data_IF_367032885688
#
_entry.id   IF_367032885688
#
_cell.length_a   1.000
_cell.length_b   1.000
_cell.length_c   1.000
_cell.angle_alpha   90.00
_cell.angle_beta   90.00
_cell.angle_gamma   90.00
#
_symmetry.space_group_name_H-M   'P 1'
#
loop_
_entity.id
_entity.type
_entity.pdbx_description
1 polymer ?
#
# COMPACT_ATOMS: atom_id res chain seq x y z
N UNK A 1 0.82 -15.93 30.11
CA UNK A 1 0.35 -15.43 29.13
C UNK A 1 -0.85 -15.05 28.79
N UNK A 2 -1.28 -13.77 29.42
CA UNK A 2 -2.48 -12.88 29.41
C UNK A 2 -3.32 -13.45 28.12
N UNK A 3 -4.44 -14.31 28.19
CA UNK A 3 -5.07 -14.16 27.08
C UNK A 3 -6.23 -12.88 26.80
N UNK A 4 -6.03 -12.70 25.23
CA UNK A 4 -6.44 -11.57 24.80
C UNK A 4 -8.30 -11.65 25.26
N UNK A 5 -8.27 -10.69 25.58
CA UNK A 5 -10.28 -10.88 25.66
C UNK A 5 -10.78 -11.34 23.94
N UNK A 6 -11.81 -11.83 23.75
CA UNK A 6 -12.38 -12.25 22.65
C UNK A 6 -12.48 -10.98 21.28
N UNK A 7 -12.46 -9.94 22.64
CA UNK A 7 -13.42 -8.47 21.87
C UNK A 7 -12.06 -8.19 21.12
N UNK A 8 -11.03 -7.96 22.12
CA UNK A 8 -9.95 -7.56 21.40
C UNK A 8 -9.31 -8.32 20.53
N UNK A 9 -9.38 -9.31 20.21
CA UNK A 9 -9.06 -10.44 18.97
C UNK A 9 -10.04 -10.21 17.93
N UNK A 10 -11.25 -10.04 17.83
CA UNK A 10 -11.68 -9.86 16.74
C UNK A 10 -11.63 -8.32 16.43
N UNK A 11 -11.33 -7.18 17.00
CA UNK A 11 -10.85 -6.10 16.78
C UNK A 11 -10.00 -6.04 16.07
N UNK A 12 -8.67 -6.24 16.63
CA UNK A 12 -7.27 -6.61 15.82
C UNK A 12 -7.30 -7.66 14.53
N UNK A 13 -7.82 -8.28 14.81
CA UNK A 13 -7.94 -9.17 13.03
C UNK A 13 -8.91 -8.55 12.52
N UNK A 14 -9.66 -7.73 12.21
CA UNK A 14 -10.37 -6.74 11.93
C UNK A 14 -9.80 -5.71 11.04
N UNK A 15 -8.74 -5.36 11.53
CA UNK A 15 -7.69 -3.96 10.85
C UNK A 15 -6.72 -4.97 9.85
N UNK A 16 -6.78 -3.53 9.01
CA UNK A 16 -5.76 -3.91 7.62
C UNK A 16 -4.30 -3.27 8.39
N UNK A 17 -3.40 -4.40 8.38
CA UNK A 17 -2.05 -4.15 9.05
C UNK A 17 -0.71 -3.40 8.57
N UNK A 18 -1.75 -2.68 6.73
CA UNK A 18 -0.96 -1.28 6.27
C UNK A 18 -1.22 -0.13 6.83
N UNK A 19 -2.72 0.02 6.85
CA UNK A 19 -3.34 1.62 7.42
C UNK A 19 -3.47 1.81 8.61
N UNK A 20 -3.96 0.51 9.52
CA UNK A 20 -4.30 0.19 11.13
C UNK A 20 -5.38 0.50 10.93
N UNK A 21 -6.23 0.57 10.10
CA UNK A 21 -7.39 0.91 10.18
C UNK A 21 -8.84 -0.25 10.06
N UNK A 22 -9.56 -0.58 10.34
CA UNK A 22 -10.57 -1.60 9.33
C UNK A 22 -10.75 -1.54 8.36
N UNK A 23 -10.60 -3.38 7.68
CA UNK A 23 -10.29 -3.46 6.28
C UNK A 23 -11.86 -2.61 5.61
N UNK A 24 -10.94 -2.22 4.76
CA UNK A 24 -11.87 -1.71 3.22
C UNK A 24 -11.54 -2.12 2.01
N UNK A 25 -12.38 -2.91 1.14
CA UNK A 25 -12.55 -4.02 0.17
C UNK A 25 -11.45 -4.75 0.44
N UNK A 26 -11.35 -5.99 2.00
CA UNK A 26 -10.34 -6.68 2.12
C UNK A 26 -10.02 -7.42 0.93
N UNK A 27 -9.04 -7.69 0.90
CA UNK A 27 -8.72 -8.97 -0.37
C UNK A 27 -7.53 -9.71 0.81
N UNK A 28 -7.27 -11.05 -0.02
CA UNK A 28 -6.49 -12.22 0.99
C UNK A 28 -5.55 -12.54 -0.66
N UNK A 29 -4.45 -12.65 -0.07
CA UNK A 29 -3.31 -12.66 -0.96
C UNK A 29 -3.19 -14.39 -0.84
N UNK A 30 -2.57 -15.19 -1.76
CA UNK A 30 -2.36 -17.11 -1.56
C UNK A 30 -1.47 -17.15 -0.67
N UNK A 31 -0.24 -16.54 -0.21
CA UNK A 31 0.03 -16.67 1.71
C UNK A 31 -0.88 -16.63 2.77
N UNK A 32 -2.25 -15.96 2.57
CA UNK A 32 -3.49 -16.34 3.89
C UNK A 32 -3.35 -15.19 4.43
N UNK A 33 -2.59 -13.93 3.68
CA UNK A 33 -2.70 -12.77 4.80
C UNK A 33 -3.40 -11.48 3.83
N UNK A 34 -4.57 -11.12 4.35
CA UNK A 34 -5.57 -9.70 4.21
C UNK A 34 -5.12 -8.24 4.38
N UNK A 35 -5.40 -7.37 3.46
CA UNK A 35 -5.69 -6.43 3.22
C UNK A 35 -6.44 -5.19 2.24
N UNK A 36 -6.55 -3.69 2.97
CA UNK A 36 -7.12 -3.11 2.01
C UNK A 36 -6.86 -2.81 0.27
N UNK A 37 -7.51 -3.16 -0.51
CA UNK A 37 -7.43 -3.00 -1.82
C UNK A 37 -7.04 -2.11 -2.54
N UNK A 38 -7.11 -0.89 -1.79
CA UNK A 38 -6.17 0.18 -1.79
C UNK A 38 -5.06 0.23 -1.38
N UNK A 39 -4.65 0.12 -0.06
CA UNK A 39 -3.40 0.01 0.47
C UNK A 39 -2.34 -0.92 0.12
N UNK A 40 -2.91 -2.25 -0.78
CA UNK A 40 -2.21 -3.39 -1.75
C UNK A 40 -2.08 -2.56 -2.88
N UNK A 41 -2.58 -1.98 -3.63
CA UNK A 41 -2.46 -1.14 -5.09
C UNK A 41 -1.49 -0.41 -4.63
N UNK A 42 -1.52 0.40 -3.78
CA UNK A 42 -0.22 1.82 -3.04
C UNK A 42 0.72 0.81 -2.87
N UNK A 43 0.53 -0.37 -1.82
CA UNK A 43 1.85 -0.44 -1.64
C UNK A 43 2.92 -1.10 -2.88
N UNK A 44 1.88 -1.48 -3.96
CA UNK A 44 2.82 -2.36 -5.10
C UNK A 44 3.29 -0.69 -6.54
N UNK A 45 2.74 0.22 -5.69
CA UNK A 45 3.49 1.37 -6.79
C UNK A 45 2.35 1.94 -7.52
N UNK A 46 0.81 1.36 -7.87
CA UNK A 46 -0.23 1.50 -8.53
C UNK A 46 0.18 0.04 -9.85
N UNK A 47 1.37 -0.63 -9.60
CA UNK A 47 1.26 -1.48 -10.43
C UNK A 47 0.23 -2.48 -10.35
N UNK A 48 -0.34 -3.38 -11.06
CA UNK A 48 -1.53 -4.30 -11.19
C UNK A 48 -1.83 -5.33 -12.19
N UNK A 49 -0.67 -4.87 -13.27
CA UNK A 49 -0.55 -5.65 -15.00
C UNK A 49 -0.43 -7.16 -14.44
N UNK A 50 -1.10 -8.02 -15.48
CA UNK A 50 -1.06 -9.24 -15.73
C UNK A 50 0.67 -9.46 -16.10
N UNK A 51 1.06 -10.50 -15.12
CA UNK A 51 2.97 -11.10 -14.74
C UNK A 51 3.94 -9.91 -13.81
N UNK A 52 3.13 -9.02 -12.99
CA UNK A 52 3.52 -8.21 -12.23
C UNK A 52 3.14 -9.19 -11.40
N UNK A 53 4.99 -9.28 -10.55
CA UNK A 53 4.99 -10.22 -8.89
C UNK A 53 4.69 -9.02 -8.07
N UNK A 54 3.59 -9.46 -6.84
CA UNK A 54 3.47 -8.48 -5.70
C UNK A 54 4.42 -9.51 -4.59
N UNK A 55 5.19 -8.71 -3.94
CA UNK A 55 5.59 -9.23 -2.42
C UNK A 55 4.98 -9.13 -1.56
N UNK A 56 3.98 -10.04 -0.83
CA UNK A 56 3.79 -10.00 0.58
C UNK A 56 4.67 -9.12 1.30
N UNK A 57 3.91 -7.94 1.95
CA UNK A 57 4.46 -7.19 2.83
C UNK A 57 4.40 -7.41 4.20
N UNK A 58 4.17 -8.47 4.83
CA UNK A 58 4.30 -9.25 6.22
C UNK A 58 4.77 -10.53 5.94
N UNK A 59 5.07 -11.46 5.10
CA UNK A 59 5.91 -12.52 4.91
C UNK A 59 6.89 -12.54 3.95
N UNK A 60 6.94 -12.01 3.05
CA UNK A 60 8.14 -11.53 2.00
C UNK A 60 7.50 -12.20 0.97
N UNK A 61 6.37 -13.58 0.73
CA UNK A 61 6.70 -14.03 -0.23
C UNK A 61 6.21 -13.50 -1.27
N UNK A 62 6.82 -13.64 -2.88
CA UNK A 62 6.13 -13.53 -3.93
C UNK A 62 5.04 -14.06 -4.98
N UNK A 63 4.77 -13.44 -5.33
CA UNK A 63 3.25 -14.35 -5.77
C UNK A 63 2.73 -13.02 -6.85
N UNK A 64 1.82 -13.44 -7.78
CA UNK A 64 1.30 -12.81 -9.22
C UNK A 64 0.20 -12.22 -8.75
N UNK A 65 -0.22 -10.79 -9.28
CA UNK A 65 -0.94 -10.03 -8.94
C UNK A 65 -2.50 -10.77 -8.97
N UNK A 66 -2.72 -11.84 -10.36
CA UNK A 66 -3.78 -12.32 -10.14
C UNK A 66 -4.30 -13.65 -8.77
N UNK A 67 -3.42 -13.76 -7.77
CA UNK A 67 -3.12 -14.38 -6.80
C UNK A 67 -3.92 -13.92 -5.81
N UNK A 68 -4.45 -12.44 -6.23
CA UNK A 68 -5.21 -11.94 -4.75
C UNK A 68 -6.45 -11.68 -5.00
N UNK A 69 -7.36 -12.04 -4.21
CA UNK A 69 -8.78 -12.88 -4.11
C UNK A 69 -9.76 -11.68 -3.06
N UNK A 70 -10.88 -11.32 -3.31
CA UNK A 70 -11.51 -10.42 -2.72
C UNK A 70 -12.33 -11.28 -1.98
N UNK A 71 -11.99 -11.27 -0.17
CA UNK A 71 -12.54 -11.84 1.22
C UNK A 71 -13.89 -10.88 1.33
N UNK A 72 -15.15 -11.88 1.21
CA UNK A 72 -15.97 -11.32 1.53
C UNK A 72 -16.76 -11.43 3.08
N UNK A 73 -16.28 -12.63 3.66
CA UNK A 73 -16.30 -12.77 4.87
C UNK A 73 -15.77 -12.19 5.82
N UNK A 74 -14.19 -11.41 5.88
CA UNK A 74 -13.32 -10.64 6.29
C UNK A 74 -14.22 -9.01 6.06
N UNK A 75 -14.92 -8.95 5.30
CA UNK A 75 -15.63 -7.70 4.53
C UNK A 75 -16.61 -7.51 5.77
N UNK A 76 -17.53 -8.54 5.82
CA UNK A 76 -18.95 -8.57 6.84
C UNK A 76 -18.35 -8.34 8.06
N UNK A 77 -17.17 -9.50 8.50
CA UNK A 77 -17.03 -9.41 9.79
C UNK A 77 -16.26 -7.78 10.65
N UNK A 78 -15.59 -7.51 9.35
CA UNK A 78 -15.01 -6.31 9.62
C UNK A 78 -16.65 -5.27 10.26
N UNK A 79 -17.29 -5.19 9.09
CA UNK A 79 -18.67 -4.34 8.90
C UNK A 79 -19.22 -4.45 10.52
N UNK A 80 -19.15 -5.48 10.98
CA UNK A 80 -19.93 -6.01 12.17
C UNK A 80 -19.17 -5.54 13.34
N UNK A 81 -17.42 -5.85 13.46
CA UNK A 81 -16.46 -5.25 14.11
C UNK A 81 -17.13 -3.23 14.08
N UNK A 82 -16.74 -2.46 13.07
CA UNK A 82 -17.09 -1.71 13.31
C UNK A 82 -18.39 -1.16 13.36
N UNK A 83 -19.34 -1.99 13.77
CA UNK A 83 -20.83 -1.28 14.21
C UNK A 83 -20.99 -1.78 15.65
N UNK A 84 -20.33 -2.66 16.24
CA UNK A 84 -19.92 -2.69 18.10
C UNK A 84 -18.91 -1.80 18.20
N UNK A 85 -18.97 -0.51 17.55
CA UNK A 85 -18.10 0.25 18.32
C UNK A 85 -16.57 0.14 18.97
N UNK A 86 -16.26 -0.85 18.11
CA UNK A 86 -14.68 -1.24 18.63
C UNK A 86 -13.86 -0.54 18.18
N UNK A 87 -13.39 0.72 18.73
CA UNK A 87 -12.46 1.79 18.51
C UNK A 87 -11.03 0.94 17.59
N UNK A 88 -11.05 1.13 16.18
CA UNK A 88 -10.40 1.17 15.71
C UNK A 88 -8.94 1.86 16.08
N UNK A 89 -7.47 1.70 16.04
CA UNK A 89 -6.23 2.58 16.60
C UNK A 89 -6.30 3.41 15.54
N UNK A 90 -6.07 4.53 15.77
CA UNK A 90 -6.09 6.02 14.39
C UNK A 90 -4.83 5.40 13.38
N UNK A 91 -5.44 5.62 12.46
CA UNK A 91 -4.32 5.45 10.98
C UNK A 91 -3.11 5.86 11.39
N UNK A 92 -2.48 4.65 10.77
CA UNK A 92 -0.97 5.09 10.67
C UNK A 92 -1.33 5.67 9.56
N UNK A 93 -0.10 7.12 9.84
CA UNK A 93 -0.13 8.46 8.68
C UNK A 93 1.26 7.60 7.90
N UNK A 94 0.89 7.28 6.53
CA UNK A 94 1.49 6.93 5.43
C UNK A 94 2.60 7.95 5.33
N UNK A 95 3.65 8.42 5.28
CA UNK A 95 4.44 9.44 5.10
C UNK A 95 4.51 9.65 3.47
N UNK A 96 4.17 10.50 2.93
CA UNK A 96 3.84 11.10 1.76
C UNK A 96 5.32 11.23 0.98
N UNK A 97 5.60 10.20 0.20
CA UNK A 97 7.22 10.09 -0.44
C UNK A 97 6.48 11.16 -1.40
N UNK A 98 6.41 11.79 -0.98
CA UNK A 98 6.47 13.16 -2.42
C UNK A 98 7.86 12.88 -3.24
N UNK A 99 7.37 12.26 -4.85
CA UNK A 99 7.88 12.13 -5.73
C UNK A 99 8.15 13.70 -6.52
N UNK A 100 8.57 14.44 -6.06
CA UNK A 100 9.08 15.68 -7.08
C UNK A 100 9.60 14.60 -8.29
N UNK A 101 8.48 14.90 -9.28
CA UNK A 101 9.47 14.81 -10.82
C UNK A 101 10.03 16.00 -11.42
N UNK A 102 10.98 15.62 -10.95
CA UNK A 102 12.08 16.86 -11.89
C UNK A 102 11.88 16.75 -13.57
N UNK A 103 11.19 17.93 -14.15
CA UNK A 103 11.01 18.00 -15.37
C UNK A 103 13.02 18.50 -15.70
N UNK A 104 13.08 17.32 -16.90
CA UNK A 104 14.38 18.21 -17.25
C UNK A 104 14.69 18.79 -18.75
N UNK A 105 13.65 19.34 -19.02
CA UNK A 105 13.69 20.35 -20.10
C UNK A 105 13.63 21.84 -19.98
N UNK A 106 14.35 22.83 -19.03
CA UNK A 106 14.87 23.67 -19.72
C UNK A 106 16.14 24.54 -19.81
N UNK A 107 16.69 24.99 -20.82
CA UNK A 107 18.42 25.58 -20.95
C UNK A 107 19.27 25.63 -21.01
N UNK A 108 20.00 25.55 -22.02
CA UNK A 108 21.18 26.05 -22.07
C UNK A 108 21.39 26.50 -23.24
N UNK A 109 20.96 27.67 -23.72
CA UNK A 109 21.40 28.78 -24.64
C UNK A 109 23.20 29.23 -24.29
N UNK A 110 23.87 29.65 -25.10
CA UNK A 110 25.31 30.20 -25.17
C UNK A 110 26.56 30.06 -24.05
N UNK A 111 27.58 28.96 -24.72
CA UNK A 111 28.55 29.71 -24.50
C UNK A 111 29.24 29.11 -25.59
N UNK A 112 30.10 29.49 -26.42
CA UNK A 112 31.28 28.86 -27.17
C UNK A 112 32.02 30.31 -27.94
N UNK A 113 32.88 30.66 -27.79
CA UNK A 113 33.65 32.11 -28.02
C UNK A 113 35.09 30.91 -28.45
N UNK A 114 35.73 31.56 -29.78
CA UNK A 114 36.58 31.51 -30.20
C UNK A 114 36.63 31.49 -31.38
N UNK A 115 37.22 32.40 -32.24
CA UNK A 115 38.97 32.19 -32.45
C UNK A 115 39.16 33.97 -33.40
N UNK A 116 40.12 34.75 -32.94
CA UNK A 116 40.72 35.51 -33.93
C UNK A 116 41.12 35.26 -35.44
N UNK A 117 40.89 36.11 -36.37
CA UNK A 117 41.75 35.86 -37.23
C UNK A 117 42.08 37.91 -37.57
N UNK A 118 43.49 37.81 -37.23
CA UNK A 118 43.98 39.16 -37.66
C UNK A 118 44.91 38.55 -39.19
N UNK A 119 44.73 39.12 -40.50
CA UNK A 119 45.86 39.49 -41.09
C UNK A 119 44.97 40.81 -42.24
#
# INVERSE_FOLDING_TARGET
>A
MTARGPVKELRDDSLCPLCGCYFEDPVTTECGHSYCRGCLVAKAGGRTYPGFQLICPQCGRTMGWKAVTTDVRLGVTTRIARRLNLQAPPPRKQKEQGSTHKDPNEEKASTDHLKLVNS
#
